data_IF_291358762438
#
_entry.id   IF_291358762438
#
_cell.length_a   1.000
_cell.length_b   1.000
_cell.length_c   1.000
_cell.angle_alpha   90.00
_cell.angle_beta   90.00
_cell.angle_gamma   90.00
#
_symmetry.space_group_name_H-M   'P 1'
#
loop_
_entity.id
_entity.type
_entity.pdbx_description
1 polymer ?
#
# COMPACT_ATOMS: atom_id res chain seq x y z
N UNK A 1 50.51 4.15 25.51
CA UNK A 1 49.80 3.56 23.98
C UNK A 1 48.19 3.87 23.85
N UNK A 2 48.12 4.85 22.96
CA UNK A 2 47.08 5.73 22.57
C UNK A 2 46.34 4.41 21.93
N UNK A 3 45.25 4.15 22.55
CA UNK A 3 44.12 2.93 22.10
C UNK A 3 42.96 3.60 21.35
N UNK A 4 42.62 2.91 20.45
CA UNK A 4 41.66 3.47 19.81
C UNK A 4 40.18 3.09 20.18
N UNK A 5 39.21 3.58 20.63
CA UNK A 5 38.12 3.33 20.69
C UNK A 5 37.20 2.40 19.40
N UNK A 6 37.11 1.23 19.58
CA UNK A 6 36.83 0.32 18.58
C UNK A 6 35.16 0.61 17.92
N UNK A 7 34.22 0.38 19.31
CA UNK A 7 33.00 0.55 19.26
C UNK A 7 32.28 1.48 18.41
N UNK A 8 32.68 2.30 18.73
CA UNK A 8 31.86 3.82 17.74
C UNK A 8 32.27 3.79 16.64
N UNK A 9 33.55 2.98 15.68
CA UNK A 9 33.82 3.31 14.60
C UNK A 9 33.09 2.56 14.12
N UNK A 10 32.95 0.56 14.69
CA UNK A 10 32.03 -0.30 14.09
C UNK A 10 30.66 0.30 13.52
N UNK A 11 30.36 0.76 14.44
CA UNK A 11 28.85 1.78 14.38
C UNK A 11 28.67 2.70 12.97
N UNK A 12 29.78 3.56 12.82
CA UNK A 12 29.51 4.94 12.27
C UNK A 12 30.05 4.18 11.09
N UNK A 13 31.22 3.34 10.91
CA UNK A 13 31.26 2.66 9.34
C UNK A 13 29.88 1.84 8.63
N UNK A 14 29.36 0.98 9.86
CA UNK A 14 27.67 0.41 9.53
C UNK A 14 26.67 1.57 8.74
N UNK A 15 26.57 2.70 9.68
CA UNK A 15 25.86 3.60 9.28
C UNK A 15 26.14 4.64 8.16
N UNK A 16 27.12 4.59 7.64
CA UNK A 16 27.67 5.06 6.31
C UNK A 16 27.67 4.47 5.13
N UNK A 17 27.69 2.74 5.50
CA UNK A 17 27.51 1.68 4.37
C UNK A 17 26.15 1.82 4.00
N UNK A 18 25.02 2.08 5.34
CA UNK A 18 23.54 1.97 5.01
C UNK A 18 23.01 2.98 4.05
N UNK A 19 23.54 4.16 4.69
CA UNK A 19 23.25 5.07 3.41
C UNK A 19 23.94 5.13 2.33
N UNK A 20 25.05 4.60 1.76
CA UNK A 20 25.49 4.26 0.70
C UNK A 20 24.40 3.15 -0.18
N UNK A 21 24.30 2.18 0.50
CA UNK A 21 23.81 0.70 -0.09
C UNK A 21 22.17 1.42 -0.33
N UNK A 22 21.70 2.18 0.55
CA UNK A 22 20.22 2.77 0.47
C UNK A 22 20.44 3.42 -0.89
N UNK A 23 20.80 4.48 -1.34
CA UNK A 23 20.97 5.33 -2.20
C UNK A 23 20.96 4.82 -3.31
N UNK A 24 22.27 4.01 -3.32
CA UNK A 24 22.73 3.38 -4.24
C UNK A 24 22.12 2.02 -5.14
N UNK A 25 20.99 1.62 -4.48
CA UNK A 25 20.26 0.56 -4.87
C UNK A 25 19.02 0.47 -4.65
N UNK A 26 18.60 1.21 -3.63
CA UNK A 26 16.97 1.93 -3.96
C UNK A 26 16.72 3.23 -4.19
N UNK A 27 17.77 3.92 -4.92
CA UNK A 27 17.63 5.64 -5.12
C UNK A 27 16.89 6.40 -4.18
N UNK A 28 17.10 6.02 -2.77
CA UNK A 28 15.80 6.27 -1.58
C UNK A 28 17.25 7.42 -1.33
N UNK A 29 16.57 8.98 -1.03
CA UNK A 29 17.61 9.52 0.02
C UNK A 29 17.76 9.08 1.49
N UNK A 30 18.80 9.01 2.36
CA UNK A 30 19.04 8.56 2.85
C UNK A 30 19.62 10.03 4.05
N UNK A 31 19.34 10.04 5.13
CA UNK A 31 19.50 11.27 6.36
C UNK A 31 19.92 10.31 7.75
N UNK A 32 21.35 10.16 7.54
CA UNK A 32 21.69 10.29 8.77
C UNK A 32 21.55 11.03 9.97
N UNK A 33 21.49 10.68 11.17
CA UNK A 33 21.35 11.54 12.22
C UNK A 33 23.01 11.96 13.30
N UNK A 34 23.24 13.20 13.09
CA UNK A 34 24.17 13.34 14.16
C UNK A 34 23.87 13.27 15.54
N UNK A 35 22.24 12.66 16.02
CA UNK A 35 22.29 12.70 17.06
C UNK A 35 21.98 10.98 17.74
N UNK A 36 22.40 10.49 18.42
CA UNK A 36 22.30 9.00 19.53
C UNK A 36 20.89 9.15 20.18
N UNK A 37 19.66 9.60 19.66
CA UNK A 37 18.79 9.05 20.03
C UNK A 37 17.58 7.62 19.88
N UNK A 38 18.38 6.75 19.57
CA UNK A 38 17.81 5.47 19.21
C UNK A 38 17.63 5.95 17.81
N UNK A 39 17.55 6.95 16.98
CA UNK A 39 17.36 6.65 15.67
C UNK A 39 18.82 7.03 15.05
N UNK A 40 19.35 6.10 14.19
CA UNK A 40 20.32 6.11 13.45
C UNK A 40 20.11 6.89 11.83
N UNK A 41 19.19 7.18 11.38
CA UNK A 41 19.01 7.55 9.71
C UNK A 41 17.84 7.63 9.76
N UNK A 42 16.64 8.41 8.84
CA UNK A 42 15.95 8.48 8.30
C UNK A 42 15.55 8.36 6.47
N UNK A 43 15.13 7.31 6.25
CA UNK A 43 14.89 7.02 4.53
C UNK A 43 13.46 7.84 4.00
N UNK A 44 13.61 8.68 2.47
CA UNK A 44 12.82 9.11 2.52
C UNK A 44 12.38 8.21 1.03
N UNK A 45 11.22 7.86 0.95
CA UNK A 45 10.52 6.77 -0.46
C UNK A 45 10.59 7.56 -1.48
N UNK A 46 10.68 7.00 -2.30
CA UNK A 46 11.11 7.67 -4.10
C UNK A 46 10.57 6.54 -4.99
N UNK A 47 9.28 6.52 -5.81
CA UNK A 47 9.47 6.51 -6.84
C UNK A 47 9.04 7.02 -8.41
N UNK A 48 9.58 6.08 -9.53
CA UNK A 48 10.27 6.65 -10.89
C UNK A 48 10.98 8.14 -10.81
N UNK A 49 11.80 8.54 -9.32
CA UNK A 49 12.76 9.66 -9.03
C UNK A 49 11.95 10.73 -8.48
N UNK A 50 10.55 10.08 -8.44
CA UNK A 50 9.90 11.02 -6.86
C UNK A 50 9.42 11.42 -6.23
N UNK A 51 9.34 12.24 -5.30
CA UNK A 51 9.48 12.03 -3.43
C UNK A 51 8.07 11.69 -3.60
N UNK A 52 7.89 10.68 -2.94
CA UNK A 52 6.25 10.11 -1.95
C UNK A 52 6.23 11.32 -0.83
N UNK A 53 7.09 11.96 -0.26
CA UNK A 53 7.23 12.56 0.95
C UNK A 53 6.78 11.88 2.14
N UNK A 54 6.95 10.70 2.18
CA UNK A 54 7.09 9.47 3.39
C UNK A 54 8.05 8.93 3.52
N UNK A 55 8.09 9.01 5.55
CA UNK A 55 9.90 8.65 5.68
C UNK A 55 9.68 7.56 6.59
N UNK A 56 10.77 7.17 6.86
CA UNK A 56 10.72 6.09 8.03
C UNK A 56 11.90 6.10 8.79
N UNK A 57 12.01 6.02 10.34
CA UNK A 57 12.85 5.42 10.68
C UNK A 57 13.89 4.76 11.21
N UNK A 58 15.17 4.69 10.97
CA UNK A 58 15.84 3.57 11.20
C UNK A 58 17.01 3.44 12.17
N UNK A 59 16.89 2.86 12.90
CA UNK A 59 17.60 2.26 13.96
C UNK A 59 18.91 1.46 13.19
N UNK A 60 20.49 1.51 13.38
CA UNK A 60 20.88 0.53 13.00
C UNK A 60 22.27 -0.10 14.07
N UNK A 61 22.47 -1.35 14.07
CA UNK A 61 23.32 -1.44 14.93
C UNK A 61 24.22 -2.65 13.83
N UNK A 62 25.73 -2.43 14.01
CA UNK A 62 26.68 -3.08 13.37
C UNK A 62 27.77 -3.72 14.10
N UNK A 63 28.02 -4.80 13.68
CA UNK A 63 28.92 -5.69 14.50
C UNK A 63 29.53 -6.63 13.61
N UNK A 64 31.03 -6.58 13.99
CA UNK A 64 32.27 -7.37 13.38
C UNK A 64 31.93 -8.55 13.92
N UNK A 65 31.22 -9.64 14.79
CA UNK A 65 30.94 -11.10 14.64
C UNK A 65 30.00 -11.33 13.63
N UNK A 66 29.89 -12.86 14.05
CA UNK A 66 29.04 -13.53 12.80
C UNK A 66 27.67 -14.05 13.11
N UNK A 67 27.14 -13.58 13.92
CA UNK A 67 25.73 -13.38 13.77
C UNK A 67 25.13 -11.35 13.57
N UNK A 68 24.21 -12.06 13.38
CA UNK A 68 22.88 -10.55 12.38
C UNK A 68 22.28 -10.18 13.91
N UNK A 69 21.81 -10.98 14.92
CA UNK A 69 21.21 -10.75 16.13
C UNK A 69 21.52 -9.70 16.84
N UNK A 70 20.47 -8.95 17.56
CA UNK A 70 20.49 -8.00 18.00
C UNK A 70 20.12 -8.01 19.87
N UNK A 71 20.50 -7.12 20.56
CA UNK A 71 19.88 -7.02 22.07
C UNK A 71 19.07 -5.72 21.77
N UNK A 72 17.99 -5.15 21.84
CA UNK A 72 17.66 -4.23 22.21
C UNK A 72 16.99 -4.38 23.64
N UNK A 73 16.86 -3.19 24.01
CA UNK A 73 16.40 -1.98 25.62
C UNK A 73 14.86 -2.16 25.51
N UNK A 74 14.62 -2.50 26.28
CA UNK A 74 12.78 -2.01 26.90
C UNK A 74 12.67 -0.79 26.50
N UNK A 75 13.71 -0.02 26.46
CA UNK A 75 13.77 2.04 26.66
C UNK A 75 13.65 2.30 25.13
N UNK A 76 14.60 1.43 24.12
CA UNK A 76 14.24 1.77 23.01
C UNK A 76 13.15 1.30 22.00
N UNK A 77 12.41 0.28 22.58
CA UNK A 77 11.42 -0.08 21.77
C UNK A 77 10.21 0.87 22.38
N UNK A 78 10.46 1.14 23.67
CA UNK A 78 8.82 2.22 24.36
C UNK A 78 8.98 3.63 23.70
N UNK A 79 10.72 4.27 22.80
CA UNK A 79 10.67 5.17 22.20
C UNK A 79 10.31 5.08 21.12
N UNK A 80 10.11 4.03 20.11
CA UNK A 80 9.97 3.63 19.00
C UNK A 80 8.47 3.46 19.11
N UNK A 81 7.69 3.05 19.76
CA UNK A 81 6.14 3.16 20.30
C UNK A 81 5.63 4.72 20.09
N UNK A 82 6.51 5.32 20.60
CA UNK A 82 5.86 7.00 20.49
C UNK A 82 6.27 7.65 19.42
N UNK A 83 6.74 6.85 17.91
CA UNK A 83 7.41 7.81 17.12
C UNK A 83 5.70 7.66 16.06
N UNK A 84 5.65 8.34 15.17
CA UNK A 84 4.47 8.67 14.43
C UNK A 84 4.90 7.94 13.42
N UNK A 85 5.99 7.92 12.85
CA UNK A 85 6.84 6.63 11.81
C UNK A 85 7.05 5.27 12.35
N UNK A 86 7.08 4.76 10.96
CA UNK A 86 7.73 2.93 11.20
C UNK A 86 8.98 3.07 11.45
N UNK A 87 9.13 2.09 12.49
CA UNK A 87 10.67 2.32 12.85
C UNK A 87 11.44 1.04 11.71
N UNK A 88 12.60 0.62 11.17
CA UNK A 88 12.96 -0.45 10.97
C UNK A 88 14.52 -0.46 11.68
N UNK A 89 15.06 -1.37 11.93
CA UNK A 89 15.76 -1.91 12.40
C UNK A 89 16.61 -2.81 11.34
N UNK A 90 17.84 -2.25 11.29
CA UNK A 90 19.00 -2.75 10.41
C UNK A 90 20.37 -3.70 11.27
N UNK A 91 20.79 -4.74 11.24
CA UNK A 91 21.61 -5.28 11.51
C UNK A 91 22.90 -5.26 10.28
N UNK A 92 23.75 -4.92 11.00
CA UNK A 92 24.81 -5.19 9.97
C UNK A 92 25.97 -6.00 10.56
N UNK A 93 26.12 -7.04 9.68
CA UNK A 93 27.61 -7.74 9.83
C UNK A 93 28.82 -7.45 9.28
N UNK A 94 29.47 -7.00 9.58
CA UNK A 94 30.79 -6.59 8.94
C UNK A 94 31.86 -7.64 8.81
N UNK A 95 31.76 -8.48 7.62
CA UNK A 95 32.83 -9.27 7.39
C UNK A 95 34.14 -9.06 7.87
N UNK A 96 34.78 -10.20 8.26
CA UNK A 96 36.56 -9.83 8.30
C UNK A 96 37.12 -10.02 7.05
N UNK A 97 37.64 -9.06 6.60
CA UNK A 97 38.61 -8.75 5.46
C UNK A 97 38.62 -9.09 4.20
N UNK A 98 37.39 -10.54 4.20
CA UNK A 98 37.31 -10.56 2.47
C UNK A 98 36.43 -10.70 2.07
N UNK A 99 34.92 -10.35 2.36
CA UNK A 99 33.54 -10.42 2.23
C UNK A 99 33.07 -9.14 2.37
N UNK A 100 32.36 -8.56 1.00
CA UNK A 100 30.97 -7.11 1.84
C UNK A 100 30.19 -7.36 2.77
N UNK A 101 29.90 -6.51 3.56
CA UNK A 101 29.44 -6.19 4.84
C UNK A 101 27.55 -6.61 4.26
N UNK A 102 27.05 -7.68 5.15
CA UNK A 102 25.97 -8.37 5.40
C UNK A 102 24.63 -7.77 5.92
N UNK A 103 23.47 -7.45 5.40
CA UNK A 103 22.54 -6.43 6.17
C UNK A 103 21.03 -7.19 6.43
N UNK A 104 20.82 -7.14 7.24
CA UNK A 104 19.24 -7.63 7.90
C UNK A 104 18.59 -6.65 8.27
N UNK A 105 17.16 -6.72 8.10
CA UNK A 105 16.38 -5.90 8.49
C UNK A 105 15.08 -6.33 8.96
N UNK A 106 14.62 -5.81 9.46
CA UNK A 106 12.91 -6.02 10.51
C UNK A 106 12.00 -4.41 10.51
N UNK A 107 10.48 -4.42 9.96
CA UNK A 107 10.22 -3.21 10.50
C UNK A 107 9.30 -3.63 11.57
N UNK A 108 9.43 -2.56 12.32
CA UNK A 108 8.39 -2.70 13.65
C UNK A 108 6.92 -1.39 13.62
N UNK A 109 5.86 -2.08 13.21
CA UNK A 109 4.64 -1.58 13.38
C UNK A 109 4.28 -1.17 14.83
N UNK A 110 3.13 -0.52 14.93
CA UNK A 110 3.31 0.08 16.16
C UNK A 110 2.44 -1.26 16.84
N UNK A 111 2.01 -1.96 16.35
CA UNK A 111 0.93 -3.58 16.61
C UNK A 111 2.21 -4.09 17.56
N UNK A 112 2.74 -4.12 16.12
CA UNK A 112 4.12 -5.48 16.80
C UNK A 112 4.68 -4.90 18.59
N UNK A 113 4.65 -3.15 18.22
CA UNK A 113 5.86 -2.67 19.36
C UNK A 113 5.23 -3.00 20.69
N UNK A 114 3.89 -2.78 20.60
CA UNK A 114 2.77 -3.30 21.14
C UNK A 114 3.05 -4.38 22.52
N UNK A 115 2.66 -5.48 21.21
CA UNK A 115 2.91 -6.67 22.20
C UNK A 115 4.38 -7.08 22.36
N UNK A 116 5.33 -6.30 21.74
CA UNK A 116 6.56 -6.63 22.16
C UNK A 116 6.84 -5.59 23.97
N UNK A 117 6.49 -4.91 23.95
CA UNK A 117 6.01 -3.78 25.03
C UNK A 117 5.63 -4.83 26.55
N UNK A 118 4.52 -5.47 25.79
CA UNK A 118 3.90 -6.02 26.63
C UNK A 118 4.68 -6.91 26.90
N UNK A 119 4.90 -7.70 25.99
CA UNK A 119 5.87 -8.65 26.79
C UNK A 119 7.25 -8.77 27.54
N UNK A 120 7.53 -8.23 27.22
CA UNK A 120 8.97 -7.60 28.37
C UNK A 120 8.74 -7.29 28.91
N UNK A 121 7.86 -6.27 29.50
CA UNK A 121 6.82 -5.88 30.45
C UNK A 121 6.72 -7.12 31.78
N UNK A 122 5.41 -7.31 31.60
CA UNK A 122 4.95 -8.47 32.31
C UNK A 122 5.80 -9.78 32.42
N UNK A 123 6.69 -10.21 31.35
CA UNK A 123 8.09 -10.83 32.23
C UNK A 123 8.96 -10.19 33.08
N UNK A 124 8.99 -8.89 33.32
CA UNK A 124 10.01 -8.39 33.95
C UNK A 124 11.48 -8.22 33.14
N UNK A 125 11.46 -8.61 32.19
CA UNK A 125 12.63 -8.33 31.31
C UNK A 125 12.93 -6.89 30.76
N UNK A 126 14.44 -6.26 30.86
CA UNK A 126 14.62 -5.06 30.18
C UNK A 126 15.15 -5.01 29.13
N UNK A 127 15.03 -5.64 27.90
CA UNK A 127 15.80 -6.36 26.58
C UNK A 127 15.00 -6.97 26.29
N UNK A 128 15.38 -7.59 24.76
CA UNK A 128 14.89 -8.45 23.88
C UNK A 128 15.82 -8.49 22.99
N UNK A 129 16.02 -9.87 22.76
CA UNK A 129 17.09 -10.23 21.55
C UNK A 129 16.02 -10.82 20.13
N UNK A 130 16.29 -9.49 19.50
CA UNK A 130 15.86 -9.40 17.69
C UNK A 130 16.87 -10.34 17.48
N UNK A 131 15.98 -11.72 16.80
CA UNK A 131 16.83 -12.93 15.60
C UNK A 131 16.31 -12.60 14.30
N UNK A 132 17.40 -12.87 13.26
CA UNK A 132 17.49 -12.56 11.79
C UNK A 132 17.85 -14.21 11.28
N UNK A 133 17.03 -14.11 10.13
CA UNK A 133 17.10 -15.32 9.04
C UNK A 133 17.76 -14.49 8.24
N UNK A 134 17.84 -15.99 6.91
CA UNK A 134 18.08 -15.29 5.52
C UNK A 134 16.92 -15.11 5.17
N UNK A 135 15.76 -14.88 5.16
CA UNK A 135 14.65 -13.88 4.50
C UNK A 135 14.99 -13.10 5.13
N UNK A 136 15.40 -12.33 6.26
CA UNK A 136 15.24 -10.92 6.94
C UNK A 136 16.81 -10.07 6.25
N UNK A 137 17.18 -11.30 5.16
CA UNK A 137 18.51 -10.03 4.21
C UNK A 137 18.08 -8.95 3.41
N UNK A 138 18.52 -8.06 4.02
CA UNK A 138 18.62 -6.75 3.07
C UNK A 138 19.06 -7.12 1.08
N UNK A 139 18.29 -6.97 0.23
CA UNK A 139 18.61 -6.83 -0.69
C UNK A 139 17.73 -6.21 -1.96
N UNK A 140 17.99 -6.37 -3.00
CA UNK A 140 17.66 -5.16 -3.94
C UNK A 140 16.02 -5.36 -4.11
N UNK A 141 15.24 -6.59 -4.48
CA UNK A 141 14.33 -7.29 -4.26
C UNK A 141 13.49 -6.70 -2.99
N UNK A 142 14.03 -6.38 -2.18
CA UNK A 142 13.46 -5.78 -0.55
C UNK A 142 12.88 -4.41 -0.74
N UNK A 143 13.28 -3.78 -1.49
CA UNK A 143 12.58 -2.42 -2.16
C UNK A 143 11.17 -2.05 -1.93
N UNK A 144 10.47 -3.01 -3.00
CA UNK A 144 9.03 -3.03 -2.64
C UNK A 144 8.73 -3.40 -1.43
N UNK A 145 8.52 -4.56 -0.50
CA UNK A 145 8.77 -5.27 0.63
C UNK A 145 9.03 -3.87 1.64
N UNK A 146 9.41 -2.99 1.89
CA UNK A 146 9.99 -1.82 2.90
C UNK A 146 8.43 -1.11 2.23
N UNK A 147 8.56 -0.63 1.26
CA UNK A 147 7.76 0.72 0.49
C UNK A 147 6.08 -0.37 1.08
N UNK A 148 6.06 -1.17 0.62
CA UNK A 148 4.46 -2.21 1.09
C UNK A 148 4.46 -2.33 2.95
N UNK A 149 5.61 -2.28 3.23
CA UNK A 149 4.96 -2.00 4.66
C UNK A 149 4.91 -1.16 5.73
N UNK A 150 5.63 0.70 4.66
CA UNK A 150 5.60 1.52 5.10
C UNK A 150 3.73 2.44 4.85
N UNK A 151 2.90 1.34 4.13
CA UNK A 151 1.29 1.27 4.04
C UNK A 151 0.25 1.14 5.06
N UNK A 152 0.04 2.41 5.64
CA UNK A 152 -1.52 1.82 6.54
C UNK A 152 -2.27 0.64 6.00
N UNK A 153 -2.82 0.12 7.06
CA UNK A 153 -3.89 -0.58 6.59
C UNK A 153 -5.09 -0.46 5.63
N UNK A 154 -5.58 1.04 5.87
CA UNK A 154 -6.49 1.97 4.99
C UNK A 154 -5.82 1.96 3.25
N UNK A 155 -4.26 2.14 3.91
CA UNK A 155 -3.96 2.07 1.94
C UNK A 155 -3.86 0.94 1.51
N UNK A 156 -3.54 -0.32 2.51
CA UNK A 156 -3.60 -1.47 1.68
C UNK A 156 -4.64 -2.55 1.42
N UNK A 157 -5.95 -1.35 1.97
CA UNK A 157 -7.67 -2.06 2.05
C UNK A 157 -7.55 -1.40 0.16
N UNK A 158 -7.44 0.22 0.35
CA UNK A 158 -7.38 0.54 -0.99
C UNK A 158 -6.61 0.03 -2.53
N UNK A 159 -5.58 -0.56 -1.96
CA UNK A 159 -5.30 -1.19 -3.22
C UNK A 159 -5.82 -2.67 -3.58
N UNK A 160 -6.14 -3.12 -2.24
CA UNK A 160 -6.55 -4.34 -2.89
C UNK A 160 -8.06 -4.08 -3.67
N UNK A 161 -8.86 -2.93 -3.19
CA UNK A 161 -10.11 -2.63 -3.77
C UNK A 161 -9.52 -1.74 -5.16
N UNK A 162 -9.01 -1.30 -5.41
CA UNK A 162 -8.33 -1.08 -7.04
C UNK A 162 -7.84 -2.29 -7.56
N UNK A 163 -7.42 -3.45 -7.26
CA UNK A 163 -6.97 -4.48 -7.88
C UNK A 163 -8.42 -5.47 -8.18
N UNK A 164 -9.29 -5.09 -6.95
CA UNK A 164 -10.24 -5.99 -7.28
C UNK A 164 -11.35 -5.29 -8.60
N UNK A 165 -10.98 -4.10 -8.51
CA UNK A 165 -12.22 -3.44 -9.66
C UNK A 165 -11.01 -3.38 -11.18
N UNK A 166 -9.96 -3.45 -11.01
CA UNK A 166 -9.26 -3.77 -12.64
C UNK A 166 -9.20 -4.82 -12.73
N UNK A 167 -9.26 -5.93 -12.10
CA UNK A 167 -9.45 -7.34 -12.28
C UNK A 167 -11.14 -7.50 -12.63
N UNK A 168 -12.22 -7.00 -12.29
CA UNK A 168 -13.67 -7.30 -12.59
C UNK A 168 -13.58 -6.76 -13.61
N UNK A 169 -13.06 -5.18 -13.92
CA UNK A 169 -13.13 -4.35 -15.76
C UNK A 169 -12.56 -5.32 -16.37
N UNK A 170 -11.31 -5.63 -16.62
CA UNK A 170 -10.90 -6.56 -17.34
C UNK A 170 -11.58 -7.90 -18.25
N UNK A 171 -12.28 -8.18 -17.15
CA UNK A 171 -13.72 -9.42 -17.70
C UNK A 171 -14.51 -8.62 -18.41
N UNK A 172 -14.80 -7.39 -18.92
CA UNK A 172 -16.19 -7.33 -19.77
C UNK A 172 -15.07 -7.02 -20.59
N UNK A 173 -13.85 -7.14 -21.43
CA UNK A 173 -13.08 -6.94 -22.16
C UNK A 173 -13.89 -5.57 -23.13
N UNK A 174 -13.54 -4.54 -22.26
CA UNK A 174 -14.04 -2.95 -22.38
C UNK A 174 -13.08 -2.64 -23.70
N UNK A 175 -11.79 -2.77 -23.97
CA UNK A 175 -11.25 -2.43 -25.12
C UNK A 175 -11.49 -3.21 -26.65
N UNK A 176 -12.56 -4.10 -26.76
CA UNK A 176 -12.92 -4.21 -27.41
C UNK A 176 -14.56 -4.45 -27.81
N UNK A 177 -15.18 -3.98 -26.80
CA UNK A 177 -16.27 -3.65 -27.15
C UNK A 177 -16.71 -2.89 -28.44
N UNK A 178 -18.15 -3.50 -28.59
CA UNK A 178 -18.90 -3.80 -29.83
C UNK A 178 -20.24 -3.90 -29.61
N UNK A 179 -21.24 -2.36 -29.65
CA UNK A 179 -22.67 -2.48 -28.72
C UNK A 179 -23.31 -3.74 -29.71
N UNK A 180 -23.30 -3.94 -31.20
CA UNK A 180 -23.67 -4.75 -31.69
C UNK A 180 -23.92 -6.51 -30.72
N UNK A 181 -22.51 -6.38 -30.73
CA UNK A 181 -22.20 -7.86 -30.12
C UNK A 181 -22.73 -8.31 -28.76
N UNK A 182 -22.61 -7.08 -28.14
CA UNK A 182 -23.46 -7.00 -26.32
C UNK A 182 -24.81 -7.47 -26.75
N UNK A 183 -25.42 -6.92 -27.47
CA UNK A 183 -26.97 -7.25 -27.83
C UNK A 183 -27.23 -8.22 -27.92
N UNK A 184 -25.96 -9.18 -29.06
CA UNK A 184 -26.39 -10.35 -29.64
C UNK A 184 -26.70 -11.39 -28.42
N UNK A 185 -25.30 -11.49 -27.09
CA UNK A 185 -25.44 -12.11 -25.94
C UNK A 185 -27.15 -11.88 -24.98
N UNK A 186 -27.64 -10.98 -25.63
CA UNK A 186 -28.61 -10.87 -24.26
C UNK A 186 -29.89 -12.03 -24.94
N UNK A 187 -29.99 -12.40 -25.79
CA UNK A 187 -31.08 -13.69 -26.38
C UNK A 187 -31.24 -14.73 -25.62
N UNK A 188 -30.55 -14.80 -24.49
CA UNK A 188 -30.40 -16.30 -23.59
C UNK A 188 -30.60 -15.60 -22.33
N UNK A 189 -30.53 -14.19 -21.74
CA UNK A 189 -30.37 -13.45 -20.75
C UNK A 189 -31.64 -13.73 -19.80
N UNK A 190 -31.82 -13.83 -18.53
CA UNK A 190 -33.24 -13.81 -17.89
C UNK A 190 -33.54 -12.77 -16.72
N UNK A 191 -34.55 -12.62 -16.36
CA UNK A 191 -34.31 -11.28 -15.00
C UNK A 191 -33.15 -11.38 -14.74
N UNK A 192 -32.62 -12.39 -13.51
CA UNK A 192 -32.19 -12.41 -12.48
C UNK A 192 -30.67 -12.41 -13.22
N UNK A 193 -30.46 -12.79 -14.34
CA UNK A 193 -29.10 -12.16 -15.03
C UNK A 193 -28.86 -10.56 -15.19
N UNK A 194 -29.69 -9.85 -15.72
CA UNK A 194 -29.70 -8.40 -15.66
C UNK A 194 -29.98 -7.92 -14.13
N UNK A 195 -30.67 -8.42 -13.59
CA UNK A 195 -30.79 -7.50 -12.65
C UNK A 195 -29.12 -7.89 -11.75
N UNK A 196 -28.58 -8.50 -11.97
CA UNK A 196 -27.35 -9.25 -11.49
C UNK A 196 -25.95 -8.01 -12.14
N UNK A 197 -26.38 -7.39 -13.20
CA UNK A 197 -25.48 -7.25 -13.69
C UNK A 197 -25.42 -5.77 -13.25
N UNK A 198 -27.14 -5.62 -13.03
CA UNK A 198 -27.17 -3.83 -12.70
C UNK A 198 -26.32 -3.55 -11.24
N UNK A 199 -26.51 -4.12 -10.77
CA UNK A 199 -25.63 -4.74 -9.30
C UNK A 199 -24.10 -4.72 -9.50
N UNK A 200 -23.51 -5.56 -10.27
CA UNK A 200 -22.60 -5.11 -10.24
C UNK A 200 -21.60 -4.26 -11.10
N UNK A 201 -22.30 -3.46 -11.97
CA UNK A 201 -22.11 -2.23 -12.77
C UNK A 201 -22.44 -1.07 -11.27
N UNK A 202 -23.39 -1.33 -10.75
CA UNK A 202 -23.37 0.10 -9.50
C UNK A 202 -22.01 -0.30 -8.57
N UNK A 203 -22.04 -1.81 -8.43
CA UNK A 203 -20.37 -1.64 -7.28
C UNK A 203 -19.52 -1.18 -8.15
N UNK A 204 -19.21 -1.28 -9.43
CA UNK A 204 -17.89 -0.77 -9.99
C UNK A 204 -17.85 0.46 -9.81
N UNK A 205 -18.97 1.13 -10.06
CA UNK A 205 -18.81 2.66 -10.17
C UNK A 205 -18.30 3.14 -8.66
N UNK A 206 -19.50 2.48 -7.43
CA UNK A 206 -19.20 2.90 -5.98
C UNK A 206 -17.52 2.38 -5.61
N UNK A 207 -16.79 1.94 -6.12
CA UNK A 207 -15.91 1.29 -5.94
C UNK A 207 -15.09 2.18 -6.41
N UNK A 208 -14.52 2.85 -8.09
CA UNK A 208 -14.19 4.10 -8.06
C UNK A 208 -14.59 5.35 -7.48
N UNK A 209 -15.88 5.28 -6.91
CA UNK A 209 -16.12 6.68 -6.47
C UNK A 209 -15.09 6.80 -5.22
N UNK A 210 -14.87 5.37 -3.91
CA UNK A 210 -14.26 5.45 -2.99
C UNK A 210 -12.61 5.73 -2.99
N UNK A 211 -12.08 5.11 -4.32
CA UNK A 211 -10.86 5.38 -4.98
C UNK A 211 -10.37 6.69 -4.96
N UNK A 212 -11.71 8.15 -5.99
CA UNK A 212 -11.38 9.26 -6.33
C UNK A 212 -11.49 9.87 -4.85
N UNK A 213 -12.19 9.32 -4.15
CA UNK A 213 -12.74 10.37 -2.86
C UNK A 213 -11.19 9.79 -2.64
N UNK A 214 -10.99 8.78 -2.07
CA UNK A 214 -9.49 9.04 -0.90
C UNK A 214 -7.98 9.09 -1.78
N UNK A 215 -8.31 9.35 -3.26
CA UNK A 215 -7.24 9.95 -3.92
C UNK A 215 -7.32 11.65 -3.82
N UNK A 216 -8.55 12.24 -3.37
CA UNK A 216 -8.78 13.45 -3.30
C UNK A 216 -8.46 14.00 -2.15
N UNK A 217 -8.87 13.29 -1.07
CA UNK A 217 -8.08 13.55 0.45
C UNK A 217 -6.94 13.36 0.40
N UNK A 218 -6.06 12.33 -0.04
CA UNK A 218 -4.73 12.12 0.10
C UNK A 218 -4.08 12.21 -1.46
N UNK A 219 -3.41 12.77 -2.14
CA UNK A 219 -2.94 13.28 -3.52
C UNK A 219 -1.80 12.68 -3.36
N UNK A 220 -1.02 12.54 -2.52
CA UNK A 220 0.24 11.43 -2.10
C UNK A 220 -0.03 9.59 -2.35
N UNK A 221 -1.52 9.36 -2.48
CA UNK A 221 -1.36 8.20 -2.13
C UNK A 221 -1.26 7.89 -4.16
N UNK A 222 -1.58 8.43 -5.04
CA UNK A 222 -1.10 7.73 -6.28
C UNK A 222 0.42 7.54 -6.58
N UNK A 223 1.20 8.18 -5.56
CA UNK A 223 2.48 7.94 -5.58
C UNK A 223 3.13 7.08 -5.06
N UNK A 224 1.93 6.53 -3.90
CA UNK A 224 2.31 5.38 -2.99
C UNK A 224 2.30 3.99 -3.64
N UNK A 225 0.90 4.20 -4.83
CA UNK A 225 0.30 3.36 -4.85
C UNK A 225 0.05 3.57 -6.51
N UNK A 226 0.70 3.25 -7.23
CA UNK A 226 0.50 3.93 -8.94
C UNK A 226 -0.95 2.80 -9.24
N UNK A 227 -0.89 1.66 -8.60
CA UNK A 227 -2.07 1.05 -9.24
C UNK A 227 -3.60 1.65 -8.86
N UNK A 228 -3.48 2.59 -7.74
CA UNK A 228 -5.04 2.97 -7.72
C UNK A 228 -5.03 4.26 -8.85
N UNK A 229 -3.91 5.04 -8.98
CA UNK A 229 -4.29 5.97 -10.48
C UNK A 229 -4.29 4.74 -11.48
N UNK A 230 -3.83 4.02 -11.78
CA UNK A 230 -4.17 2.85 -13.15
C UNK A 230 -5.41 2.62 -13.03
N UNK A 231 -6.39 2.23 -12.09
CA UNK A 231 -7.83 1.57 -11.72
C UNK A 231 -9.02 2.80 -12.17
N UNK A 232 -8.59 4.19 -11.89
CA UNK A 232 -9.41 5.34 -11.97
C UNK A 232 -9.20 5.76 -12.59
N UNK A 233 -8.07 5.93 -13.75
CA UNK A 233 -7.60 5.91 -15.24
C UNK A 233 -8.70 4.96 -16.72
N UNK A 234 -7.88 3.86 -15.69
CA UNK A 234 -9.16 2.74 -16.87
C UNK A 234 -10.17 2.53 -17.00
N UNK A 235 -10.94 2.95 -15.75
CA UNK A 235 -12.47 3.43 -15.28
C UNK A 235 -12.64 4.61 -16.19
N UNK A 236 -12.07 5.65 -15.68
CA UNK A 236 -12.83 6.58 -16.66
C UNK A 236 -12.48 6.76 -18.37
N UNK A 237 -11.68 5.91 -18.49
CA UNK A 237 -11.47 5.65 -20.32
C UNK A 237 -12.82 5.22 -20.96
N UNK A 238 -13.50 4.25 -19.51
CA UNK A 238 -14.20 3.42 -19.85
C UNK A 238 -15.73 3.38 -19.57
N UNK A 239 -15.73 4.81 -19.20
CA UNK A 239 -17.30 4.96 -18.20
C UNK A 239 -18.07 5.11 -19.00
N UNK A 240 -18.18 5.50 -20.29
CA UNK A 240 -18.98 5.71 -21.32
C UNK A 240 -20.10 4.35 -21.44
N UNK A 241 -18.79 3.39 -21.82
CA UNK A 241 -19.45 1.51 -22.17
C UNK A 241 -19.66 1.48 -20.85
N UNK A 242 -19.32 1.33 -19.63
CA UNK A 242 -19.75 0.49 -18.31
C UNK A 242 -21.34 1.42 -18.17
N UNK A 243 -21.63 2.72 -18.02
CA UNK A 243 -22.68 3.05 -18.05
C UNK A 243 -23.76 2.81 -19.13
N UNK A 244 -23.19 2.86 -20.36
CA UNK A 244 -23.98 2.22 -21.20
C UNK A 244 -24.82 0.69 -20.86
N UNK A 245 -23.79 -0.39 -20.43
CA UNK A 245 -23.63 -1.75 -20.07
C UNK A 245 -25.07 -1.35 -18.61
N UNK A 246 -24.66 -0.74 -18.51
CA UNK A 246 -25.72 -0.62 -16.75
C UNK A 246 -26.70 -0.28 -17.00
N UNK A 247 -26.91 0.86 -18.25
CA UNK A 247 -28.16 1.09 -18.75
C UNK A 247 -29.30 0.58 -19.51
N UNK A 248 -28.46 -0.21 -20.19
CA UNK A 248 -28.86 -1.59 -21.21
C UNK A 248 -29.58 -2.94 -20.13
N UNK A 249 -28.68 -3.05 -19.16
CA UNK A 249 -29.18 -4.21 -18.20
C UNK A 249 -30.55 -3.46 -17.69
N UNK A 250 -30.46 -2.20 -16.96
CA UNK A 250 -32.01 -1.31 -16.91
C UNK A 250 -32.87 -1.56 -17.33
N UNK A 251 -33.06 -1.11 -18.87
CA UNK A 251 -33.97 -0.67 -19.40
C UNK A 251 -34.84 -2.06 -19.97
N UNK A 252 -33.43 -3.43 -20.12
CA UNK A 252 -34.37 -4.83 -20.60
C UNK A 252 -35.38 -4.74 -18.97
N UNK A 253 -34.77 -4.87 -17.84
CA UNK A 253 -35.69 -5.51 -17.10
C UNK A 253 -36.64 -4.24 -16.31
N UNK A 254 -36.78 -3.12 -16.53
CA UNK A 254 -37.38 -2.16 -16.57
C UNK A 254 -39.07 -2.32 -16.70
N UNK A 255 -39.13 -2.60 -18.23
CA UNK A 255 -40.69 -2.87 -17.89
C UNK A 255 -42.46 -2.26 -17.68
N UNK A 256 -42.76 -2.63 -16.57
CA UNK A 256 -43.79 -2.01 -16.20
C UNK A 256 -43.24 -1.20 -14.39
N UNK A 257 -42.11 -2.14 -14.61
CA UNK A 257 -41.36 -1.82 -13.16
C UNK A 257 -40.94 -0.35 -12.98
N UNK A 258 -40.93 0.15 -11.18
CA UNK A 258 -40.33 1.43 -10.81
C UNK A 258 -38.90 1.51 -10.69
N UNK A 259 -38.51 2.32 -10.71
CA UNK A 259 -37.00 2.74 -10.85
C UNK A 259 -36.72 1.84 -9.66
N UNK A 260 -37.04 2.25 -8.24
CA UNK A 260 -37.32 1.86 -7.02
C UNK A 260 -37.40 0.04 -6.93
N UNK A 261 -38.04 -0.38 -7.82
CA UNK A 261 -37.86 -1.99 -7.41
C UNK A 261 -37.14 -2.62 -8.45
N UNK A 262 -35.89 -1.70 -9.16
CA UNK A 262 -35.28 -2.53 -9.78
C UNK A 262 -33.49 -1.93 -9.42
N UNK A 263 -33.30 -0.94 -8.54
CA UNK A 263 -32.35 -0.15 -8.79
C UNK A 263 -31.61 -1.02 -7.44
N UNK A 264 -30.82 -1.20 -7.10
CA UNK A 264 -29.57 -1.47 -5.57
C UNK A 264 -30.13 -0.14 -4.36
N UNK A 265 -29.86 -0.68 -3.42
CA UNK A 265 -30.50 0.25 -2.17
C UNK A 265 -29.53 0.85 -2.35
N UNK A 266 -28.38 1.12 -2.29
CA UNK A 266 -27.06 2.17 -2.40
C UNK A 266 -26.82 1.88 -3.95
N UNK A 267 -27.51 3.17 -4.51
CA UNK A 267 -26.79 3.62 -5.72
C UNK A 267 -25.66 4.29 -5.98
N UNK A 268 -24.75 4.02 -6.47
CA UNK A 268 -23.47 5.01 -6.93
C UNK A 268 -23.59 6.56 -7.14
N UNK A 269 -23.63 7.54 -6.50
CA UNK A 269 -23.43 9.10 -6.57
C UNK A 269 -23.37 9.44 -7.85
N UNK A 270 -22.30 8.66 -9.07
CA UNK A 270 -22.25 9.10 -10.49
C UNK A 270 -23.46 8.40 -11.02
N UNK A 271 -24.10 7.32 -10.95
CA UNK A 271 -25.00 6.68 -11.56
C UNK A 271 -26.45 7.28 -10.77
N UNK A 272 -26.60 7.64 -9.39
CA UNK A 272 -27.54 8.90 -8.98
C UNK A 272 -27.51 10.25 -9.87
N UNK A 273 -26.63 10.56 -10.39
CA UNK A 273 -26.36 12.11 -11.23
C UNK A 273 -26.79 11.76 -12.44
N UNK A 274 -26.25 10.83 -13.23
CA UNK A 274 -27.21 10.60 -14.59
C UNK A 274 -28.63 9.93 -14.54
N UNK A 275 -28.93 9.29 -13.55
CA UNK A 275 -30.41 8.54 -13.40
C UNK A 275 -31.14 9.82 -13.13
N UNK A 276 -31.14 11.20 -12.40
CA UNK A 276 -31.93 12.19 -12.39
C UNK A 276 -32.31 12.57 -14.21
N UNK A 277 -31.59 12.49 -14.63
CA UNK A 277 -31.81 12.87 -15.92
C UNK A 277 -32.98 11.90 -16.67
N UNK A 278 -32.83 10.36 -16.34
CA UNK A 278 -33.51 9.70 -16.95
C UNK A 278 -35.07 9.46 -15.84
N UNK A 279 -35.23 10.18 -14.99
CA UNK A 279 -36.03 10.07 -14.26
C UNK A 279 -36.92 11.31 -15.00
N UNK A 280 -36.01 12.52 -15.27
CA UNK A 280 -36.94 13.84 -15.89
C UNK A 280 -37.56 13.18 -16.81
N UNK A 281 -37.05 12.36 -18.12
CA UNK A 281 -37.11 12.10 -19.35
C UNK A 281 -38.22 11.05 -19.31
N UNK A 282 -38.35 9.72 -18.33
CA UNK A 282 -39.47 8.71 -18.11
C UNK A 282 -40.74 9.70 -17.35
N UNK A 283 -40.23 10.37 -16.26
CA UNK A 283 -41.50 11.13 -15.58
C UNK A 283 -42.17 12.27 -15.85
N UNK A 284 -41.37 13.17 -16.55
CA UNK A 284 -41.70 14.35 -17.09
C UNK A 284 -42.00 15.71 -16.28
N UNK A 285 -41.75 15.20 -15.10
CA UNK A 285 -41.21 16.12 -13.63
C UNK A 285 -40.13 16.00 -13.79
#
# INVERSE_FOLDING_TARGET
MKKYKSTGVTGRAGELYFAYWIVRYFNWPCRLLDIDVGIDAQVEIFEDEISTGDFFAVQIKSTVGNTPDIQIDLSDFMYWQQLETQVVLVSIVMADSHNEPEMFWKPFSKECLDEIVQEITSKGHQSKKVTFTDSDKLCVESKNTWRMAMLSESDKDLIRLAKSLLDDLEQHDLDNFVEEDYYLQDEHKDYVTFNSEIDIFNHHFIDYEELKDAVSHDRRLVLRAPLIEEAIDYFENNEAILLYMFNHAFNWIKGDRTPNQILPQTLSREIRRQTKDWVYHMTGY
#
